data_IF_204486455123
#
_entry.id   IF_204486455123
#
_cell.length_a   1.000
_cell.length_b   1.000
_cell.length_c   1.000
_cell.angle_alpha   90.00
_cell.angle_beta   90.00
_cell.angle_gamma   90.00
#
_symmetry.space_group_name_H-M   'P 1'
#
loop_
_entity.id
_entity.type
_entity.pdbx_description
1 polymer ?
#
# COMPACT_ATOMS: atom_id res chain seq x y z
N UNK A 1 32.33 25.00 -44.15
CA UNK A 1 32.81 23.94 -43.64
C UNK A 1 31.92 23.45 -42.82
N UNK A 2 31.57 22.64 -42.69
CA UNK A 2 30.11 21.84 -41.35
C UNK A 2 30.62 21.04 -41.28
N UNK A 3 30.46 21.55 -39.50
CA UNK A 3 30.93 20.50 -38.48
C UNK A 3 29.75 20.11 -37.33
N UNK A 4 28.72 19.07 -37.70
CA UNK A 4 27.31 18.50 -36.98
C UNK A 4 27.59 18.06 -36.06
N UNK A 5 27.07 18.39 -34.59
CA UNK A 5 27.16 17.38 -33.60
C UNK A 5 25.65 17.25 -32.98
N UNK A 6 25.41 16.29 -33.52
CA UNK A 6 24.23 15.52 -33.13
C UNK A 6 24.56 14.30 -32.35
N UNK A 7 23.78 14.44 -31.00
CA UNK A 7 23.21 13.25 -30.63
C UNK A 7 23.47 12.55 -28.96
N UNK A 8 22.56 13.02 -28.12
CA UNK A 8 23.26 12.58 -27.01
C UNK A 8 22.05 12.44 -25.94
N UNK A 9 20.71 13.27 -26.35
CA UNK A 9 19.48 13.62 -25.37
C UNK A 9 18.47 12.62 -25.45
N UNK A 10 18.35 12.08 -26.51
CA UNK A 10 17.19 10.64 -26.70
C UNK A 10 17.85 9.41 -25.88
N UNK A 11 19.14 8.46 -25.15
CA UNK A 11 18.97 7.84 -24.50
C UNK A 11 18.81 8.10 -23.26
N UNK A 12 19.23 8.90 -22.87
CA UNK A 12 18.61 8.91 -21.04
C UNK A 12 17.46 9.05 -20.55
N UNK A 13 16.41 10.23 -21.59
CA UNK A 13 14.53 10.05 -21.55
C UNK A 13 14.52 8.76 -21.46
N UNK A 14 14.23 7.87 -22.17
CA UNK A 14 14.02 6.80 -22.52
C UNK A 14 14.26 5.81 -21.92
N UNK A 15 15.61 5.58 -20.67
CA UNK A 15 16.22 4.97 -20.07
C UNK A 15 15.52 5.52 -18.65
N UNK A 16 14.83 6.79 -18.49
CA UNK A 16 14.57 6.93 -16.74
C UNK A 16 12.95 6.77 -17.39
N UNK A 17 12.17 6.80 -18.65
CA UNK A 17 11.26 6.32 -18.69
C UNK A 17 10.67 4.68 -18.19
N UNK A 18 11.70 4.29 -18.79
CA UNK A 18 11.98 2.68 -18.44
C UNK A 18 12.05 2.11 -16.73
N UNK A 19 12.95 3.22 -16.34
CA UNK A 19 13.49 2.94 -15.00
C UNK A 19 12.14 2.95 -13.94
N UNK A 20 11.38 4.56 -14.26
CA UNK A 20 10.02 4.72 -13.98
C UNK A 20 9.07 3.23 -13.99
N UNK A 21 8.63 2.97 -15.13
CA UNK A 21 8.14 1.28 -15.30
C UNK A 21 8.56 0.39 -14.43
N UNK A 22 9.52 0.30 -14.45
CA UNK A 22 10.44 -0.90 -13.54
C UNK A 22 9.90 -0.34 -12.48
N UNK A 23 10.30 0.73 -11.52
CA UNK A 23 9.66 0.88 -10.32
C UNK A 23 8.46 0.62 -9.84
N UNK A 24 7.42 1.38 -10.29
CA UNK A 24 6.03 1.00 -10.47
C UNK A 24 5.81 -0.57 -10.04
N UNK A 25 6.52 -0.93 -11.26
CA UNK A 25 6.20 -2.47 -12.03
C UNK A 25 6.52 -3.58 -10.09
N UNK A 26 7.60 -3.16 -10.12
CA UNK A 26 8.44 -3.52 -8.32
C UNK A 26 7.53 -3.18 -7.51
N UNK A 27 6.91 -1.88 -7.58
CA UNK A 27 6.30 -1.54 -6.23
C UNK A 27 4.98 -2.00 -6.03
N UNK A 28 4.43 -2.76 -7.29
CA UNK A 28 3.00 -3.34 -7.03
C UNK A 28 3.73 -4.50 -6.95
N UNK A 29 4.56 -5.23 -7.23
CA UNK A 29 4.84 -6.68 -7.01
C UNK A 29 4.56 -6.93 -5.61
N UNK A 30 5.60 -5.98 -4.88
CA UNK A 30 5.37 -6.04 -3.01
C UNK A 30 4.43 -6.12 -2.50
N UNK A 31 3.65 -4.57 -3.12
CA UNK A 31 1.66 -4.72 -2.55
C UNK A 31 1.34 -5.80 -2.50
N UNK A 32 1.03 -6.21 -3.80
CA UNK A 32 1.06 -7.45 -3.90
C UNK A 32 0.96 -8.85 -3.58
N UNK A 33 2.06 -8.69 -2.47
CA UNK A 33 2.91 -9.80 -1.93
C UNK A 33 3.51 -11.00 -2.81
N UNK A 34 4.01 -10.80 -3.90
CA UNK A 34 5.02 -11.47 -5.03
C UNK A 34 6.27 -11.50 -4.39
N UNK A 35 6.35 -10.43 -3.82
CA UNK A 35 7.73 -10.53 -2.86
C UNK A 35 7.52 -10.34 -1.69
N UNK A 36 7.73 -11.22 -0.55
CA UNK A 36 7.63 -11.16 0.80
C UNK A 36 8.37 -10.62 0.92
N UNK A 37 8.41 -9.70 2.86
CA UNK A 37 8.45 -9.14 3.56
C UNK A 37 10.36 -10.12 4.17
N UNK A 38 11.43 -9.54 3.61
CA UNK A 38 13.16 -10.26 4.34
C UNK A 38 13.31 -11.32 3.09
N UNK A 39 12.25 -11.23 2.08
CA UNK A 39 12.96 -11.84 0.41
C UNK A 39 14.30 -11.30 -0.51
N UNK A 40 15.15 -12.17 -0.31
CA UNK A 40 16.10 -11.08 -1.26
C UNK A 40 15.53 -11.03 -3.14
N UNK A 41 16.26 -10.07 -3.25
CA UNK A 41 15.58 -9.84 -4.65
C UNK A 41 16.82 -9.43 -5.31
N UNK A 42 17.28 -9.88 -6.44
CA UNK A 42 18.31 -10.04 -7.16
C UNK A 42 18.49 -8.94 -8.45
N UNK A 43 18.94 -8.33 -8.55
CA UNK A 43 19.25 -7.26 -9.87
C UNK A 43 18.67 -7.79 -11.62
N UNK A 44 19.70 -9.19 -11.77
CA UNK A 44 19.82 -9.90 -12.43
C UNK A 44 18.59 -11.09 -12.85
N UNK A 45 17.77 -11.30 -11.40
CA UNK A 45 16.43 -11.78 -11.89
C UNK A 45 15.34 -11.46 -12.00
N UNK A 46 15.37 -10.38 -11.57
CA UNK A 46 14.37 -9.07 -11.63
C UNK A 46 14.38 -8.45 -13.01
N UNK A 47 15.80 -8.85 -13.65
CA UNK A 47 15.76 -7.87 -15.15
C UNK A 47 15.33 -9.15 -16.50
N UNK A 48 15.85 -10.53 -16.05
CA UNK A 48 15.39 -11.05 -16.63
C UNK A 48 13.78 -11.64 -16.73
N UNK A 49 13.38 -11.63 -15.54
CA UNK A 49 11.31 -11.65 -15.35
C UNK A 49 10.69 -10.48 -16.30
N UNK A 50 11.54 -9.28 -16.27
CA UNK A 50 10.67 -8.11 -16.88
C UNK A 50 11.29 -8.20 -18.02
N UNK A 51 12.28 -8.74 -18.88
CA UNK A 51 12.97 -8.29 -20.12
C UNK A 51 13.78 -7.21 -20.33
N UNK A 52 13.96 -6.47 -19.16
CA UNK A 52 14.89 -5.70 -19.24
C UNK A 52 16.65 -5.65 -19.46
N UNK A 53 17.15 -4.71 -19.50
CA UNK A 53 18.49 -4.65 -19.24
C UNK A 53 18.44 -4.13 -17.24
N UNK A 54 20.03 -4.49 -16.55
CA UNK A 54 20.12 -4.09 -15.62
C UNK A 54 20.07 -2.92 -14.68
N UNK A 55 20.22 -2.12 -15.75
CA UNK A 55 20.29 -0.48 -15.56
C UNK A 55 19.23 0.20 -14.96
N UNK A 56 18.06 0.04 -15.91
CA UNK A 56 16.60 0.51 -15.27
C UNK A 56 16.29 -0.29 -13.98
N UNK A 57 16.71 -1.36 -13.69
CA UNK A 57 16.30 -2.60 -12.11
C UNK A 57 16.96 -1.63 -11.00
N UNK A 58 18.23 -1.21 -11.54
CA UNK A 58 19.11 -0.86 -10.26
C UNK A 58 19.01 0.66 -10.05
N UNK A 59 18.24 1.46 -10.86
CA UNK A 59 17.57 2.80 -10.58
C UNK A 59 16.21 2.46 -9.87
N UNK A 60 15.33 1.62 -9.99
CA UNK A 60 14.41 1.25 -9.26
C UNK A 60 14.80 0.65 -8.40
N UNK A 61 15.87 -0.10 -7.92
CA UNK A 61 16.08 -0.52 -6.69
C UNK A 61 16.60 0.25 -5.54
N UNK A 62 17.28 1.46 -6.12
CA UNK A 62 18.02 2.73 -5.21
C UNK A 62 16.32 3.45 -5.10
N UNK A 63 15.85 3.32 -5.68
CA UNK A 63 14.08 4.37 -5.38
C UNK A 63 13.84 3.58 -4.04
N UNK A 64 13.41 1.99 -4.39
CA UNK A 64 12.56 1.46 -3.66
C UNK A 64 13.45 1.44 -2.38
N UNK A 65 14.76 1.48 -2.11
CA UNK A 65 15.53 1.60 -0.92
C UNK A 65 15.44 3.20 -0.71
N UNK A 66 15.32 4.27 -1.15
CA UNK A 66 14.90 5.44 -0.96
C UNK A 66 14.11 5.17 0.36
N UNK A 67 12.46 4.89 -0.66
CA UNK A 67 11.46 4.81 0.02
C UNK A 67 10.82 3.75 1.00
N UNK A 68 13.01 3.14 1.26
CA UNK A 68 12.12 2.47 2.45
C UNK A 68 11.52 0.73 2.22
N UNK A 69 11.23 0.73 1.02
CA UNK A 69 10.69 -0.71 0.20
C UNK A 69 11.82 -1.78 0.63
N UNK A 70 12.69 -1.81 -0.16
CA UNK A 70 14.21 -2.28 0.18
C UNK A 70 15.08 -1.84 0.68
N UNK A 71 15.57 -2.85 1.26
CA UNK A 71 17.25 -2.38 2.43
C UNK A 71 18.28 -3.62 1.97
N UNK A 72 19.68 -3.18 2.59
CA UNK A 72 20.88 -3.85 2.31
C UNK A 72 20.57 -4.56 3.53
N UNK A 73 20.59 -6.20 3.26
CA UNK A 73 21.17 -6.90 4.92
C UNK A 73 22.93 -7.56 4.24
N UNK A 74 23.35 -7.41 5.25
CA UNK A 74 24.90 -7.96 4.88
C UNK A 74 25.10 -9.45 4.72
N UNK A 75 25.48 -10.16 3.73
CA UNK A 75 25.50 -11.13 3.30
C UNK A 75 24.61 -11.58 2.62
N UNK A 76 23.27 -10.97 2.76
CA UNK A 76 22.15 -11.57 1.76
C UNK A 76 21.71 -10.64 0.74
N UNK A 77 22.04 -9.15 0.75
CA UNK A 77 22.31 -7.96 -0.39
C UNK A 77 21.11 -7.77 -0.11
N UNK A 78 20.19 -7.35 -1.14
CA UNK A 78 19.37 -6.35 -1.53
C UNK A 78 17.70 -7.57 -1.06
N UNK A 79 16.99 -7.36 0.16
CA UNK A 79 15.84 -7.74 0.24
C UNK A 79 14.58 -7.10 0.57
N UNK A 80 13.59 -7.73 0.04
CA UNK A 80 12.18 -6.25 0.63
C UNK A 80 12.60 -6.47 2.68
N UNK A 81 12.06 -5.04 2.65
CA UNK A 81 12.30 -4.76 3.87
C UNK A 81 11.17 -5.30 5.03
N UNK A 82 11.55 -5.02 6.44
CA UNK A 82 10.68 -5.77 6.76
C UNK A 82 10.67 -4.35 8.11
N UNK A 83 9.14 -4.42 8.86
CA UNK A 83 8.40 -3.43 9.48
C UNK A 83 8.69 -4.23 10.96
N UNK A 84 9.08 -3.74 11.83
CA UNK A 84 9.10 -3.82 13.52
C UNK A 84 8.19 -3.40 14.22
N UNK A 85 7.85 -3.99 15.11
CA UNK A 85 6.37 -3.22 16.03
C UNK A 85 6.38 -1.79 16.09
N UNK A 86 7.48 -0.87 16.45
CA UNK A 86 7.26 0.10 16.84
C UNK A 86 7.14 1.27 15.64
N UNK A 87 7.75 0.36 14.50
CA UNK A 87 7.16 1.19 13.02
C UNK A 87 5.95 0.90 12.80
N UNK A 88 5.36 -0.27 12.91
CA UNK A 88 4.08 -0.54 12.78
C UNK A 88 3.10 0.76 13.52
N UNK A 89 3.23 0.65 15.12
CA UNK A 89 2.63 1.65 15.87
C UNK A 89 2.60 3.22 15.21
N UNK A 90 3.84 3.37 14.59
CA UNK A 90 3.99 4.76 14.05
C UNK A 90 3.51 5.15 12.71
N UNK A 91 3.26 3.98 11.68
CA UNK A 91 2.56 3.79 10.58
C UNK A 91 1.33 3.90 11.05
N UNK A 92 0.26 3.26 11.79
CA UNK A 92 -0.81 3.40 11.90
C UNK A 92 -1.56 5.04 12.82
N UNK A 93 -0.94 5.16 13.22
CA UNK A 93 -0.61 6.53 14.01
C UNK A 93 -0.91 7.59 12.95
N UNK A 94 -0.06 7.60 11.75
CA UNK A 94 -0.18 7.82 10.36
C UNK A 94 -1.33 7.90 9.80
N UNK A 95 -1.42 7.01 9.51
CA UNK A 95 -2.88 6.43 9.00
C UNK A 95 -4.59 6.84 9.49
N UNK A 96 -4.26 7.29 10.84
CA UNK A 96 -5.36 7.75 11.78
C UNK A 96 -5.60 9.26 11.29
N UNK A 97 -4.44 9.90 11.37
CA UNK A 97 -4.71 11.43 10.59
C UNK A 97 -5.02 11.53 9.29
N UNK A 98 -4.25 11.20 8.17
CA UNK A 98 -4.41 11.34 7.12
C UNK A 98 -5.36 10.30 6.68
N UNK A 99 -5.98 9.33 6.94
CA UNK A 99 -7.03 8.48 6.75
C UNK A 99 -8.63 9.50 7.16
N UNK A 100 -8.67 10.22 8.16
CA UNK A 100 -9.29 10.72 8.36
C UNK A 100 -9.72 11.69 7.96
N UNK A 101 -8.44 12.86 7.67
CA UNK A 101 -8.66 14.00 6.51
C UNK A 101 -9.02 13.62 5.31
N UNK A 102 -8.90 12.61 4.62
CA UNK A 102 -9.38 11.88 3.24
C UNK A 102 -11.05 11.49 3.62
N UNK A 103 -11.29 11.29 4.62
CA UNK A 103 -12.67 11.25 4.79
C UNK A 103 -13.62 12.30 4.99
N UNK A 104 -12.98 13.26 5.85
CA UNK A 104 -13.61 14.37 6.09
C UNK A 104 -14.02 15.03 4.52
N UNK A 105 -12.74 15.43 3.66
CA UNK A 105 -12.54 15.50 2.59
C UNK A 105 -13.33 15.15 1.24
N UNK A 106 -13.59 14.02 1.96
CA UNK A 106 -14.66 12.83 0.34
C UNK A 106 -15.72 13.44 0.65
N UNK A 107 -16.45 13.38 1.86
CA UNK A 107 -17.08 13.92 2.43
C UNK A 107 -17.78 15.03 1.73
N UNK A 108 -16.94 15.91 2.05
CA UNK A 108 -17.33 17.40 1.24
C UNK A 108 -17.37 17.34 -0.43
N UNK A 109 -16.55 16.05 -0.84
CA UNK A 109 -16.13 16.61 -2.60
C UNK A 109 -16.58 15.50 -3.09
N UNK A 110 -16.94 14.21 -2.43
CA UNK A 110 -16.48 12.88 -3.54
C UNK A 110 -18.23 13.06 -4.59
N UNK A 111 -17.75 12.42 -5.74
CA UNK A 111 -19.56 12.84 -6.67
C UNK A 111 -19.81 11.51 -6.75
N UNK A 112 -21.45 11.73 -6.50
CA UNK A 112 -22.22 10.44 -6.34
C UNK A 112 -21.95 9.32 -7.23
N UNK A 113 -21.15 9.17 -8.14
CA UNK A 113 -20.35 8.03 -9.28
C UNK A 113 -19.25 7.51 -8.42
N UNK A 114 -18.70 8.36 -7.46
CA UNK A 114 -17.62 7.99 -6.79
C UNK A 114 -18.15 6.95 -4.79
N UNK A 115 -19.43 7.81 -4.53
CA UNK A 115 -19.86 7.06 -4.12
C UNK A 115 -20.18 5.39 -3.97
N UNK A 116 -21.31 5.75 -5.37
CA UNK A 116 -22.02 4.36 -5.88
C UNK A 116 -20.94 3.31 -5.76
N UNK A 117 -19.76 3.37 -6.60
CA UNK A 117 -18.35 2.33 -6.80
C UNK A 117 -17.62 2.56 -5.29
N UNK A 118 -17.80 2.97 -4.08
CA UNK A 118 -17.39 2.88 -2.84
C UNK A 118 -18.53 1.44 -2.12
N UNK A 119 -19.80 1.88 -2.62
CA UNK A 119 -20.89 1.29 -2.12
C UNK A 119 -20.63 -0.09 -2.64
N UNK A 120 -20.75 -0.52 -4.35
CA UNK A 120 -20.48 -1.64 -4.59
C UNK A 120 -19.32 -2.54 -4.51
N UNK A 121 -18.32 -1.96 -3.87
CA UNK A 121 -16.83 -2.79 -3.04
C UNK A 121 -17.64 -3.25 -1.63
N UNK A 122 -18.55 -2.46 -0.84
CA UNK A 122 -19.05 -2.71 -0.09
C UNK A 122 -19.89 -4.14 -0.32
N UNK A 123 -20.63 -4.13 -0.72
CA UNK A 123 -21.62 -4.98 -1.49
C UNK A 123 -21.11 -6.09 -1.67
N UNK A 124 -19.73 -6.32 -2.58
CA UNK A 124 -18.76 -7.40 -2.91
C UNK A 124 -18.12 -8.10 -2.31
N UNK A 125 -17.71 -6.90 -0.61
CA UNK A 125 -17.53 -7.55 0.60
C UNK A 125 -18.22 -8.70 1.52
N UNK A 126 -19.50 -8.77 1.10
CA UNK A 126 -20.63 -9.08 1.55
C UNK A 126 -20.34 -10.51 1.18
N UNK A 127 -20.55 -11.35 2.24
CA UNK A 127 -20.83 -13.37 2.35
C UNK A 127 -19.35 -13.91 1.57
N UNK A 128 -18.42 -12.93 1.40
CA UNK A 128 -16.96 -12.93 0.91
C UNK A 128 -16.00 -13.75 2.21
N UNK A 129 -15.66 -14.59 2.10
CA UNK A 129 -14.83 -15.63 3.01
C UNK A 129 -13.20 -15.49 2.42
N UNK A 130 -13.16 -15.25 1.06
CA UNK A 130 -11.60 -15.39 1.02
C UNK A 130 -10.89 -14.02 1.21
N UNK A 131 -10.28 -14.48 2.51
CA UNK A 131 -9.17 -13.13 3.14
C UNK A 131 -8.41 -12.22 2.19
N UNK A 132 -7.96 -12.75 1.19
CA UNK A 132 -6.81 -12.28 0.19
C UNK A 132 -7.86 -11.50 -0.94
N UNK A 133 -8.70 -11.93 -0.99
CA UNK A 133 -9.86 -11.09 -1.85
C UNK A 133 -10.59 -10.15 -1.12
N UNK A 134 -10.46 -10.37 0.23
CA UNK A 134 -11.73 -8.98 1.23
C UNK A 134 -10.11 -7.87 1.50
N UNK A 135 -8.83 -8.42 1.95
CA UNK A 135 -7.60 -7.42 1.37
C UNK A 135 -7.78 -6.89 -0.08
N UNK A 136 -8.49 -7.38 -0.77
CA UNK A 136 -8.17 -6.36 -1.85
C UNK A 136 -9.47 -5.53 -2.39
N UNK A 137 -10.34 -6.20 -2.07
CA UNK A 137 -11.54 -5.11 -1.84
C UNK A 137 -11.41 -3.77 -0.89
N UNK A 138 -10.97 -4.33 0.39
CA UNK A 138 -10.15 -3.35 0.91
C UNK A 138 -9.52 -2.31 0.75
N UNK A 139 -8.79 -2.32 0.34
CA UNK A 139 -7.84 -1.33 -0.64
C UNK A 139 -8.09 -0.70 -1.08
N UNK A 140 -9.08 -1.04 -2.27
CA UNK A 140 -9.58 -0.48 -3.49
C UNK A 140 -11.03 0.52 -2.71
N UNK A 141 -11.64 0.19 -1.77
CA UNK A 141 -12.04 0.67 -1.05
C UNK A 141 -11.98 2.17 -0.65
N UNK A 142 -10.61 2.12 0.27
CA UNK A 142 -9.85 2.78 0.92
C UNK A 142 -9.20 3.56 0.07
N UNK A 143 -8.56 3.38 -1.46
CA UNK A 143 -8.40 4.23 -2.68
C UNK A 143 -9.11 4.94 -2.85
N UNK A 144 -10.41 4.35 -3.10
CA UNK A 144 -11.46 5.22 -3.57
C UNK A 144 -12.20 6.31 -2.75
N UNK A 145 -12.04 6.42 -1.17
CA UNK A 145 -12.03 7.62 -0.56
C UNK A 145 -10.91 7.86 -0.91
N UNK A 146 -9.41 8.17 -0.96
CA UNK A 146 -8.42 8.97 -1.39
C UNK A 146 -8.36 9.78 -2.04
N UNK A 147 -9.17 9.10 -3.44
CA UNK A 147 -9.10 9.88 -4.92
C UNK A 147 -10.57 10.69 -4.73
N UNK A 148 -11.55 10.25 -4.00
CA UNK A 148 -12.87 11.19 -3.71
C UNK A 148 -12.67 12.59 -2.48
N UNK A 149 -11.52 12.32 -2.16
CA UNK A 149 -10.99 13.66 -1.09
C UNK A 149 -10.07 14.75 -2.64
N UNK A 150 -10.08 14.45 -3.45
CA UNK A 150 -9.38 15.55 -4.52
C UNK A 150 -8.11 16.33 -3.99
N UNK A 151 -7.66 15.87 -3.17
CA UNK A 151 -6.08 16.24 -2.64
C UNK A 151 -4.60 15.80 -2.72
N UNK A 152 -4.35 16.32 -4.42
CA UNK A 152 -3.12 15.61 -4.77
C UNK A 152 -2.20 15.66 -4.02
N UNK A 153 -1.63 16.08 -3.04
CA UNK A 153 -0.87 16.12 -1.89
C UNK A 153 -0.63 15.18 -0.82
N UNK A 154 -2.92 15.04 -0.51
CA UNK A 154 -2.60 13.65 1.01
C UNK A 154 -2.84 12.59 -0.41
N UNK A 155 -3.44 12.20 -1.24
CA UNK A 155 -3.10 11.59 -1.86
C UNK A 155 -1.60 10.65 -2.27
N UNK A 156 -0.96 11.68 -1.71
CA UNK A 156 0.69 11.29 -2.17
C UNK A 156 1.25 10.70 -0.85
N UNK A 157 0.78 11.37 0.05
CA UNK A 157 1.21 10.74 1.70
C UNK A 157 0.53 9.60 1.84
N UNK A 158 -0.63 9.22 1.56
CA UNK A 158 -1.30 8.25 1.73
C UNK A 158 -0.92 6.89 0.76
N UNK A 159 -0.26 7.32 -0.68
CA UNK A 159 0.14 6.40 -1.54
C UNK A 159 1.49 5.57 -0.51
N UNK A 160 2.22 6.80 -0.45
CA UNK A 160 3.45 6.28 0.68
C UNK A 160 3.32 5.34 2.08
N UNK A 161 2.24 5.76 2.35
CA UNK A 161 2.12 5.04 3.95
C UNK A 161 1.09 3.29 3.10
N UNK A 162 0.82 3.45 2.29
CA UNK A 162 0.02 1.88 1.62
C UNK A 162 1.57 1.20 0.98
N UNK A 163 1.91 1.68 0.40
CA UNK A 163 3.14 0.82 0.35
C UNK A 163 3.84 0.52 1.59
N UNK A 164 3.92 1.37 2.58
CA UNK A 164 4.56 0.48 3.65
C UNK A 164 4.00 -0.22 4.89
N UNK A 165 2.44 -0.05 4.21
CA UNK A 165 1.55 -1.64 4.57
C UNK A 165 1.82 -2.66 3.64
N UNK A 166 2.38 -2.72 2.61
CA UNK A 166 2.80 -4.29 2.02
C UNK A 166 3.72 -4.59 2.95
N UNK A 167 4.71 -4.10 3.87
CA UNK A 167 5.77 -4.66 4.94
C UNK A 167 5.40 -5.49 5.67
N UNK A 168 4.19 -5.47 5.98
CA UNK A 168 3.28 -5.62 7.05
C UNK A 168 2.57 -7.65 7.16
N UNK A 169 3.49 -8.42 7.71
CA UNK A 169 2.85 -9.62 7.49
C UNK A 169 1.21 -10.17 7.60
N UNK A 170 0.97 -10.90 6.34
CA UNK A 170 -0.15 -11.60 6.18
C UNK A 170 -1.42 -9.99 6.60
N UNK A 171 -2.71 -10.54 6.16
CA UNK A 171 -3.72 -10.11 6.16
C UNK A 171 -4.19 -9.98 7.84
N UNK A 172 -4.92 -8.77 8.08
CA UNK A 172 -6.18 -8.97 9.21
C UNK A 172 -7.56 -9.81 9.21
N UNK A 173 -7.53 -10.00 7.97
CA UNK A 173 -8.93 -10.52 7.48
C UNK A 173 -8.98 -11.98 7.66
N UNK A 174 -7.95 -12.55 7.64
CA UNK A 174 -7.75 -14.20 8.51
C UNK A 174 -8.33 -14.00 9.91
N UNK A 175 -8.47 -13.36 10.49
CA UNK A 175 -8.63 -13.19 12.15
C UNK A 175 -10.31 -13.24 12.14
N UNK A 176 -10.63 -14.53 13.17
CA UNK A 176 -12.09 -14.75 13.09
C UNK A 176 -12.96 -13.36 13.60
N UNK A 177 -14.03 -13.20 13.01
CA UNK A 177 -15.19 -11.82 13.26
C UNK A 177 -14.42 -10.49 12.86
N UNK A 178 -13.53 -10.01 12.02
CA UNK A 178 -12.56 -9.43 11.03
C UNK A 178 -13.30 -8.98 10.20
N UNK A 179 -13.73 -9.76 9.16
CA UNK A 179 -14.52 -9.35 7.80
C UNK A 179 -16.12 -8.31 8.29
N UNK A 180 -16.70 -9.42 8.90
CA UNK A 180 -18.00 -8.75 9.24
C UNK A 180 -17.32 -7.25 10.44
N UNK A 181 -16.95 -7.11 11.11
CA UNK A 181 -16.50 -5.72 11.60
C UNK A 181 -15.89 -5.06 10.92
N UNK A 182 -15.03 -5.25 9.93
CA UNK A 182 -14.44 -4.34 9.22
C UNK A 182 -15.45 -3.70 7.66
N UNK A 183 -16.70 -4.48 7.49
CA UNK A 183 -17.20 -4.13 7.19
C UNK A 183 -18.84 -3.28 7.54
N UNK A 184 -18.59 -3.59 8.51
CA UNK A 184 -19.72 -3.00 10.03
C UNK A 184 -18.85 -0.98 9.90
N UNK A 185 -18.03 -1.19 10.35
CA UNK A 185 -17.10 0.20 10.61
C UNK A 185 -17.12 0.83 8.73
N UNK A 186 -16.69 0.09 7.89
CA UNK A 186 -16.67 0.94 6.58
C UNK A 186 -17.98 1.48 6.01
N UNK A 187 -19.45 0.91 6.36
CA UNK A 187 -20.19 1.01 6.30
C UNK A 187 -21.29 2.04 7.10
N UNK A 188 -20.55 2.50 8.22
CA UNK A 188 -20.85 3.42 8.99
C UNK A 188 -19.77 4.91 8.29
N UNK A 189 -18.33 4.55 8.20
CA UNK A 189 -17.68 5.65 7.55
C UNK A 189 -18.33 5.87 5.92
N UNK A 190 -19.17 4.83 5.46
CA UNK A 190 -19.61 5.28 3.81
C UNK A 190 -20.59 5.84 4.26
N UNK A 191 -21.73 5.50 4.98
CA UNK A 191 -22.89 6.31 5.59
C UNK A 191 -22.77 8.08 6.12
N UNK A 192 -21.44 8.38 6.06
CA UNK A 192 -20.90 9.86 7.24
C UNK A 192 -20.63 10.50 5.84
N UNK A 193 -20.17 9.46 5.29
CA UNK A 193 -19.65 10.43 3.36
C UNK A 193 -20.66 10.68 2.44
N UNK A 194 -22.14 10.02 2.31
CA UNK A 194 -22.98 10.09 1.68
C UNK A 194 -23.75 11.38 2.79
N UNK A 195 -24.44 11.51 3.70
CA UNK A 195 -24.81 12.08 4.51
C UNK A 195 -24.07 13.46 4.62
N UNK A 196 -22.96 13.56 3.82
CA UNK A 196 -21.93 14.96 4.02
C UNK A 196 -21.03 15.41 5.23
N UNK A 197 -21.38 14.70 6.44
CA UNK A 197 -20.61 15.34 7.31
C UNK A 197 -20.02 14.62 7.74
N UNK A 198 -18.77 15.91 7.10
CA UNK A 198 -16.86 15.28 7.05
C UNK A 198 -16.54 15.26 9.02
N UNK A 199 -17.41 15.81 9.92
CA UNK A 199 -16.50 15.36 11.43
C UNK A 199 -17.16 14.02 11.63
N UNK A 200 -18.54 13.24 11.31
CA UNK A 200 -18.59 11.94 11.48
C UNK A 200 -18.02 11.07 10.48
N UNK A 201 -17.64 11.18 9.17
CA UNK A 201 -16.87 10.58 8.72
C UNK A 201 -14.76 10.58 9.00
N UNK A 202 -14.72 11.74 9.60
CA UNK A 202 -13.07 11.81 9.74
C UNK A 202 -13.45 10.81 12.03
N UNK A 203 -14.30 10.79 12.40
CA UNK A 203 -14.56 10.08 13.59
C UNK A 203 -14.54 8.81 13.32
N UNK A 204 -15.49 8.16 12.21
CA UNK A 204 -15.44 6.63 12.14
C UNK A 204 -14.25 6.18 11.05
N UNK A 205 -13.40 7.07 10.29
CA UNK A 205 -12.32 6.90 9.83
C UNK A 205 -11.13 6.41 11.05
N UNK A 206 -11.28 7.31 11.69
CA UNK A 206 -10.59 6.85 12.81
C UNK A 206 -10.51 5.96 14.05
N UNK A 207 -11.88 5.92 14.39
CA UNK A 207 -12.41 4.57 14.81
C UNK A 207 -12.02 3.10 14.04
N UNK A 208 -12.21 2.92 12.82
CA UNK A 208 -12.08 2.10 11.93
C UNK A 208 -10.58 1.75 11.67
N UNK A 209 -9.78 2.79 11.84
CA UNK A 209 -8.10 2.39 11.84
C UNK A 209 -7.62 2.16 12.85
N UNK A 210 -7.73 2.46 13.83
CA UNK A 210 -7.71 1.94 15.50
C UNK A 210 -8.41 0.23 15.69
N UNK A 211 -9.28 0.07 15.18
CA UNK A 211 -9.60 -1.29 15.27
C UNK A 211 -8.61 -2.12 14.26
N UNK A 212 -8.33 -1.90 13.40
CA UNK A 212 -7.71 -2.41 12.44
C UNK A 212 -6.14 -2.05 13.10
N UNK A 213 -4.93 -1.33 13.77
CA UNK A 213 -4.07 -1.78 14.57
C UNK A 213 -4.36 -3.18 15.48
N UNK A 214 -5.40 -2.70 16.27
CA UNK A 214 -5.77 -3.88 17.24
C UNK A 214 -5.55 -5.34 16.54
N UNK A 215 -6.40 -5.11 15.44
CA UNK A 215 -6.57 -6.40 14.69
C UNK A 215 -4.83 -6.85 13.97
N UNK A 216 -4.13 -5.91 13.69
CA UNK A 216 -2.84 -5.75 13.41
C UNK A 216 -1.82 -6.72 14.51
N UNK A 217 -2.01 -6.05 15.59
CA UNK A 217 -1.42 -6.42 16.40
C UNK A 217 -1.40 -7.81 17.04
N UNK A 218 -2.86 -8.32 16.89
CA UNK A 218 -3.01 -10.11 17.32
C UNK A 218 -2.38 -10.51 16.16
N UNK A 219 -2.32 -9.83 14.94
CA UNK A 219 -1.86 -10.86 13.30
C UNK A 219 -0.37 -10.68 14.15
N UNK A 220 0.39 -10.15 13.94
CA UNK A 220 1.81 -10.56 14.79
C UNK A 220 2.37 -10.61 16.25
N UNK A 221 1.48 -10.98 16.99
CA UNK A 221 1.59 -11.78 17.91
C UNK A 221 1.43 -13.36 17.78
N UNK A 222 0.27 -13.27 16.68
CA UNK A 222 0.14 -15.07 16.33
C UNK A 222 1.25 -15.42 15.72
N UNK A 223 1.88 -14.94 14.60
CA UNK A 223 3.06 -14.64 14.10
C UNK A 223 3.88 -15.32 14.17
N UNK A 224 4.36 -14.58 15.54
CA UNK A 224 5.72 -14.64 16.08
C UNK A 224 5.55 -15.81 17.04
N UNK A 225 4.57 -16.18 17.84
CA UNK A 225 4.45 -17.43 18.89
C UNK A 225 4.86 -18.68 17.38
N UNK A 226 4.32 -18.61 16.36
CA UNK A 226 4.04 -19.54 15.56
C UNK A 226 4.80 -19.61 14.77
N UNK A 227 6.05 -18.72 14.94
CA UNK A 227 7.17 -19.06 14.08
C UNK A 227 8.15 -19.98 14.71
N UNK A 228 8.59 -21.00 13.38
CA UNK A 228 9.71 -22.23 14.08
C UNK A 228 11.08 -21.47 14.20
N UNK A 229 11.54 -21.48 15.52
CA UNK A 229 12.25 -20.78 16.05
C UNK A 229 13.40 -20.55 15.42
N UNK A 230 14.62 -20.05 14.67
CA UNK A 230 15.68 -19.88 14.15
C UNK A 230 16.72 -20.66 15.06
N UNK A 231 16.94 -21.59 13.75
CA UNK A 231 18.39 -22.53 15.04
C UNK A 231 19.41 -21.39 14.87
N UNK A 232 20.18 -21.55 15.96
CA UNK A 232 20.99 -20.80 16.54
C UNK A 232 22.37 -20.59 15.97
#
# INVERSE_FOLDING_TARGET
>A
MSGSSRGGGGGRSANQSRAGQVLDTLRQAIRDGRYAPGERMRETQVAAALGVSRTPVREAFRQLQADGLLTMEPWRGVVVAKMDQQQMVELYAMRQVLEASAAGLAARHAAASQIAVLQDLLDASEGETDAERLADLNRQFHQGIYDAAHNRFLLKALNALSDSMALLPSTTYALAGRPESALAEHRELLAAIESRDAEAAERAARAHIAQAERARLKVIMQWEHNRPGDPE
#
